data_IF_408098989129
#
_entry.id   IF_408098989129
#
_cell.length_a   1.000
_cell.length_b   1.000
_cell.length_c   1.000
_cell.angle_alpha   90.00
_cell.angle_beta   90.00
_cell.angle_gamma   90.00
#
_symmetry.space_group_name_H-M   'P 1'
#
loop_
_entity.id
_entity.type
_entity.pdbx_description
1 polymer ?
#
# COMPACT_ATOMS: atom_id res chain seq x y z
N UNK A 1 -14.88 -5.90 3.10
CA UNK A 1 -14.16 -6.03 4.32
C UNK A 1 -13.67 -7.26 4.82
N UNK A 2 -12.06 -7.70 4.52
CA UNK A 2 -11.85 -8.74 4.60
C UNK A 2 -11.90 -9.70 5.85
N UNK A 3 -12.61 -10.61 5.84
CA UNK A 3 -12.44 -11.11 7.35
C UNK A 3 -11.00 -11.87 7.81
N UNK A 4 -10.60 -11.05 8.48
CA UNK A 4 -8.83 -11.73 8.37
C UNK A 4 -8.97 -12.75 9.79
N UNK A 5 -9.90 -12.76 10.49
CA UNK A 5 -10.05 -14.20 11.27
C UNK A 5 -10.05 -15.31 10.64
N UNK A 6 -10.59 -15.63 9.47
CA UNK A 6 -11.51 -16.75 8.70
C UNK A 6 -10.29 -16.80 8.40
N UNK A 7 -9.47 -15.90 7.86
CA UNK A 7 -8.49 -16.19 6.83
C UNK A 7 -6.98 -16.91 7.64
N UNK A 8 -7.11 -16.74 8.95
CA UNK A 8 -6.13 -16.87 10.00
C UNK A 8 -6.51 -18.65 10.19
N UNK A 9 -7.98 -18.72 10.55
CA UNK A 9 -8.23 -20.10 10.28
C UNK A 9 -8.09 -21.02 9.04
N UNK A 10 -8.49 -20.31 8.30
CA UNK A 10 -7.75 -20.84 6.46
C UNK A 10 -6.50 -21.42 6.24
N UNK A 11 -5.79 -20.19 6.65
CA UNK A 11 -4.43 -20.61 6.39
C UNK A 11 -3.51 -21.65 7.49
N UNK A 12 -4.32 -22.14 8.92
CA UNK A 12 -4.04 -22.86 9.79
C UNK A 12 -4.60 -24.46 9.30
N UNK A 13 -6.24 -24.71 8.54
CA UNK A 13 -5.97 -25.84 7.66
C UNK A 13 -5.22 -26.37 6.82
N UNK A 14 -5.05 -24.97 5.96
CA UNK A 14 -4.30 -25.23 4.86
C UNK A 14 -2.88 -26.17 5.49
N UNK A 15 -2.07 -25.28 6.02
CA UNK A 15 -0.95 -25.94 6.36
C UNK A 15 -0.78 -27.02 7.39
N UNK A 16 -1.78 -27.49 8.32
CA UNK A 16 -2.25 -28.27 8.60
C UNK A 16 -2.34 -30.06 7.45
N UNK A 17 -3.14 -29.45 6.26
CA UNK A 17 -3.15 -29.98 5.51
C UNK A 17 -2.06 -30.63 4.67
N UNK A 18 -1.08 -29.83 4.30
CA UNK A 18 0.23 -29.17 3.63
C UNK A 18 1.37 -30.07 4.52
N UNK A 19 1.57 -30.19 5.39
CA UNK A 19 2.08 -30.92 6.54
C UNK A 19 2.04 -32.33 6.44
N UNK A 20 0.44 -32.82 6.32
CA UNK A 20 0.18 -33.90 5.63
C UNK A 20 0.78 -34.54 4.22
N UNK A 21 0.40 -33.95 3.41
CA UNK A 21 0.43 -34.24 1.94
C UNK A 21 1.43 -33.83 1.18
N UNK A 22 2.13 -32.95 1.86
CA UNK A 22 3.20 -32.01 0.88
C UNK A 22 4.57 -33.19 0.85
N UNK A 23 5.45 -32.57 -0.67
CA UNK A 23 7.15 -32.90 -0.30
C UNK A 23 7.76 -32.96 0.98
N UNK A 24 8.85 -33.71 1.49
CA UNK A 24 9.80 -33.35 2.53
C UNK A 24 10.11 -31.97 3.04
N UNK A 25 10.56 -31.01 1.80
CA UNK A 25 10.97 -29.78 2.13
C UNK A 25 9.79 -28.84 2.61
N UNK A 26 8.18 -29.07 1.47
CA UNK A 26 7.03 -28.60 1.81
C UNK A 26 6.36 -28.69 3.25
N UNK A 27 6.51 -30.15 3.52
CA UNK A 27 6.22 -30.83 5.02
C UNK A 27 7.15 -29.65 5.78
N UNK A 28 8.11 -29.73 6.02
CA UNK A 28 8.87 -29.14 7.37
C UNK A 28 8.64 -27.54 7.15
N UNK A 29 8.85 -26.26 6.17
CA UNK A 29 8.32 -25.35 5.83
C UNK A 29 6.32 -25.36 7.02
N UNK A 30 5.80 -26.17 5.93
CA UNK A 30 4.16 -26.51 6.50
C UNK A 30 4.56 -26.52 8.02
N UNK A 31 5.13 -27.72 8.82
CA UNK A 31 5.17 -27.28 9.92
C UNK A 31 5.73 -26.02 10.77
N UNK A 32 6.70 -25.32 10.47
CA UNK A 32 7.44 -24.31 10.76
C UNK A 32 5.98 -23.36 10.85
N UNK A 33 5.44 -22.83 9.55
CA UNK A 33 4.15 -21.85 9.77
C UNK A 33 3.19 -22.50 10.56
N UNK A 34 2.88 -23.65 10.87
CA UNK A 34 2.09 -24.19 11.49
C UNK A 34 2.17 -23.96 12.88
N UNK A 35 3.04 -24.35 13.19
CA UNK A 35 3.87 -23.74 15.02
C UNK A 35 3.73 -22.46 15.22
N UNK A 36 4.19 -21.40 13.93
CA UNK A 36 3.82 -20.05 14.30
C UNK A 36 2.35 -19.31 14.27
N UNK A 37 1.65 -20.06 13.38
CA UNK A 37 -0.05 -19.87 13.36
C UNK A 37 -0.64 -20.21 14.83
N UNK A 38 -0.30 -21.43 15.25
CA UNK A 38 -0.34 -22.73 16.66
C UNK A 38 -0.20 -21.55 17.82
N UNK A 39 0.94 -21.25 17.65
CA UNK A 39 1.82 -20.16 18.54
C UNK A 39 0.91 -19.02 19.32
N UNK A 40 0.48 -19.18 20.50
CA UNK A 40 -0.20 -18.01 20.96
C UNK A 40 0.46 -16.29 21.53
N UNK A 41 1.07 -16.56 21.24
CA UNK A 41 1.70 -15.08 21.16
C UNK A 41 1.64 -14.58 19.67
N UNK A 42 1.82 -15.41 18.45
CA UNK A 42 1.67 -14.75 17.40
C UNK A 42 0.14 -14.36 17.07
N UNK A 43 -0.54 -15.40 17.88
CA UNK A 43 -2.14 -15.14 17.40
C UNK A 43 -2.70 -13.90 18.15
N UNK A 44 -1.99 -13.51 19.54
CA UNK A 44 -2.37 -12.26 20.16
C UNK A 44 -2.01 -10.91 19.28
N UNK A 45 -0.68 -11.01 18.58
CA UNK A 45 -0.41 -10.09 17.58
C UNK A 45 -1.02 -9.65 16.64
N UNK A 46 -1.93 -10.77 15.86
CA UNK A 46 -2.78 -10.94 14.90
C UNK A 46 -4.20 -10.37 15.00
N UNK A 47 -4.33 -11.00 16.41
CA UNK A 47 -5.76 -10.24 16.71
C UNK A 47 -5.51 -8.28 17.22
N UNK A 48 -4.75 -8.03 17.65
CA UNK A 48 -4.27 -6.84 17.70
C UNK A 48 -4.17 -6.03 16.52
N UNK A 49 -3.57 -6.79 15.40
CA UNK A 49 -3.67 -5.86 14.32
C UNK A 49 -4.62 -5.82 13.50
N UNK A 50 -5.80 -6.54 13.59
CA UNK A 50 -6.96 -6.40 13.24
C UNK A 50 -7.76 -4.93 13.32
N UNK A 51 -7.83 -4.50 14.41
CA UNK A 51 -8.11 -3.17 15.34
C UNK A 51 -8.07 -1.72 14.63
N UNK A 52 -6.43 -2.10 14.22
CA UNK A 52 -5.53 -1.11 14.09
C UNK A 52 -6.24 -0.35 12.71
N UNK A 53 -6.27 -1.18 11.53
CA UNK A 53 -6.79 -1.14 10.39
C UNK A 53 -7.82 -0.55 10.19
N UNK A 54 -8.52 -0.06 11.67
CA UNK A 54 -10.11 0.32 11.50
C UNK A 54 -10.01 1.71 11.61
N UNK A 55 -8.55 2.30 12.61
CA UNK A 55 -8.59 4.10 12.47
C UNK A 55 -7.73 4.97 11.70
N UNK A 56 -9.17 5.63 11.46
CA UNK A 56 -7.96 6.71 10.45
C UNK A 56 -7.17 7.77 11.14
N UNK A 57 -6.15 8.23 10.30
CA UNK A 57 -4.72 7.96 10.70
C UNK A 57 -4.22 9.55 11.47
N UNK A 58 -5.32 10.45 11.94
CA UNK A 58 -4.69 11.45 12.16
C UNK A 58 -4.88 11.67 13.59
N UNK A 59 -5.36 10.74 14.55
CA UNK A 59 -5.09 10.44 15.93
C UNK A 59 -4.28 9.92 16.67
N UNK A 60 -3.75 9.13 16.32
CA UNK A 60 -2.65 7.95 16.07
C UNK A 60 -1.33 8.48 17.08
N UNK A 61 -0.56 9.64 17.07
CA UNK A 61 0.39 9.99 17.74
C UNK A 61 0.67 10.40 19.21
N UNK A 62 -0.40 11.37 19.35
CA UNK A 62 -1.25 11.34 20.76
C UNK A 62 -1.33 10.61 21.87
N UNK A 63 -2.46 9.28 21.38
CA UNK A 63 -2.70 8.60 21.84
C UNK A 63 -2.03 7.33 22.22
N UNK A 64 -1.01 7.26 21.82
CA UNK A 64 0.21 6.02 21.86
C UNK A 64 0.45 5.79 22.78
N UNK A 65 0.85 6.95 23.86
CA UNK A 65 1.44 6.87 25.42
C UNK A 65 0.23 6.43 26.59
N UNK A 66 -1.40 6.33 25.73
CA UNK A 66 -1.86 5.37 26.29
C UNK A 66 -2.63 4.19 26.00
N UNK A 67 -2.25 3.47 25.21
CA UNK A 67 -2.44 2.51 24.33
C UNK A 67 -3.39 1.36 25.26
N UNK A 68 -4.65 1.56 25.10
CA UNK A 68 -5.57 0.28 25.88
C UNK A 68 -5.24 -1.42 24.84
N UNK A 69 -4.75 -1.98 25.52
CA UNK A 69 -3.96 -3.24 24.86
C UNK A 69 -5.79 -4.01 24.26
N UNK A 70 -6.63 -3.43 24.88
CA UNK A 70 -7.83 -4.00 24.75
C UNK A 70 -8.38 -5.59 25.71
N UNK A 71 -9.69 -5.26 25.77
CA UNK A 71 -10.53 -6.28 26.72
C UNK A 71 -10.29 -7.45 26.56
N UNK A 72 -9.97 -8.13 25.93
CA UNK A 72 -9.63 -9.84 25.16
C UNK A 72 -7.88 -9.46 25.43
N UNK A 73 -7.55 -8.50 24.85
CA UNK A 73 -5.27 -8.88 25.37
C UNK A 73 -5.61 -9.19 26.60
N UNK A 74 -6.21 -8.15 27.52
CA UNK A 74 -6.25 -8.05 28.64
C UNK A 74 -6.78 -9.41 29.91
N UNK A 75 -7.25 -9.81 28.98
CA UNK A 75 -7.92 -11.36 29.58
C UNK A 75 -7.11 -11.82 29.20
N UNK A 76 -6.60 -12.09 28.12
CA UNK A 76 -5.35 -13.49 27.83
C UNK A 76 -4.37 -13.48 28.77
N UNK A 77 -3.99 -12.25 28.85
CA UNK A 77 -2.64 -11.78 30.19
C UNK A 77 -3.08 -12.47 31.42
N UNK A 78 -4.35 -12.09 31.65
CA UNK A 78 -4.89 -12.32 33.12
C UNK A 78 -4.74 -13.89 33.04
N UNK A 79 -5.48 -14.65 32.63
CA UNK A 79 -5.98 -15.94 32.27
C UNK A 79 -4.06 -16.53 32.61
N UNK A 80 -3.20 -16.16 31.43
CA UNK A 80 -1.79 -16.47 31.29
C UNK A 80 -1.15 -15.95 32.82
N UNK A 81 -1.04 -15.09 33.35
CA UNK A 81 -0.63 -14.76 34.67
C UNK A 81 -0.96 -15.96 35.91
N UNK A 82 -2.28 -15.90 35.75
CA UNK A 82 -3.30 -16.67 36.82
C UNK A 82 -2.82 -18.37 36.62
N UNK A 83 -2.24 -19.14 35.53
CA UNK A 83 -1.77 -20.32 35.54
C UNK A 83 -0.29 -20.64 36.05
N UNK A 84 0.13 -19.40 35.94
CA UNK A 84 1.77 -18.96 36.50
C UNK A 84 1.92 -18.44 37.56
N UNK A 85 0.89 -18.10 38.99
CA UNK A 85 0.72 -17.82 39.81
C UNK A 85 0.43 -19.66 40.35
N UNK A 86 -0.10 -20.04 40.33
CA UNK A 86 0.26 -22.04 41.06
C UNK A 86 1.43 -22.71 40.83
N UNK A 87 2.57 -21.45 40.14
CA UNK A 87 3.86 -22.00 40.17
C UNK A 87 4.62 -21.41 40.67
N UNK A 88 4.36 -20.63 41.47
CA UNK A 88 5.17 -20.13 41.80
C UNK A 88 6.63 -18.63 41.36
N UNK A 89 6.11 -18.51 40.18
CA UNK A 89 7.03 -17.79 38.92
C UNK A 89 6.38 -16.74 38.21
N UNK A 90 5.76 -15.57 38.89
CA UNK A 90 4.83 -14.41 38.64
C UNK A 90 5.66 -13.58 38.43
N UNK A 91 7.13 -13.06 38.99
CA UNK A 91 7.21 -11.99 38.18
C UNK A 91 8.71 -12.11 37.07
N UNK A 92 8.95 -12.98 36.98
CA UNK A 92 9.36 -13.37 35.66
C UNK A 92 8.84 -13.53 34.17
N UNK A 93 7.27 -13.72 35.18
CA UNK A 93 6.40 -13.64 33.71
C UNK A 93 5.54 -12.82 33.24
N UNK A 94 5.60 -12.01 34.88
CA UNK A 94 4.62 -10.38 34.31
C UNK A 94 6.10 -9.14 33.76
N UNK A 95 7.77 -10.18 33.69
CA UNK A 95 8.69 -9.17 32.89
C UNK A 95 8.57 -9.47 31.58
N UNK A 96 8.41 -10.80 31.02
CA UNK A 96 7.90 -11.50 29.77
C UNK A 96 6.69 -10.32 29.55
N UNK A 97 5.75 -10.53 29.87
CA UNK A 97 4.74 -9.72 29.27
C UNK A 97 4.80 -7.98 29.42
N UNK A 98 5.83 -7.53 30.22
CA UNK A 98 6.00 -5.93 29.79
C UNK A 98 6.79 -6.37 28.65
N UNK A 99 7.68 -7.35 28.71
CA UNK A 99 8.37 -7.11 26.86
C UNK A 99 7.83 -7.43 25.66
N UNK A 100 6.72 -8.21 25.76
CA UNK A 100 5.42 -8.56 25.12
C UNK A 100 4.47 -7.03 24.36
N UNK A 101 4.25 -6.54 25.67
CA UNK A 101 3.65 -5.04 25.44
C UNK A 101 4.45 -4.41 24.83
N UNK A 102 6.50 -3.85 25.44
CA UNK A 102 6.92 -3.31 24.61
C UNK A 102 7.37 -3.32 23.19
N UNK A 103 7.22 -4.95 23.32
CA UNK A 103 7.21 -4.81 21.51
C UNK A 103 6.31 -4.36 20.30
N UNK A 104 5.03 -5.14 20.90
CA UNK A 104 3.65 -4.37 20.36
C UNK A 104 4.15 -2.80 20.31
N UNK A 105 3.94 -2.30 21.16
CA UNK A 105 4.35 -0.38 20.80
C UNK A 105 5.26 -0.33 19.88
N UNK A 106 6.44 -0.76 19.78
CA UNK A 106 7.48 -0.72 18.57
C UNK A 106 7.03 -0.80 17.64
N UNK A 107 5.95 -2.12 17.22
CA UNK A 107 6.22 -2.62 15.92
C UNK A 107 4.82 -1.85 15.62
N UNK A 108 3.59 -0.82 16.18
CA UNK A 108 2.56 -0.01 16.05
C UNK A 108 4.06 1.11 15.60
N UNK A 109 4.43 1.93 16.25
CA UNK A 109 5.52 2.51 16.25
C UNK A 109 6.18 2.45 14.50
N UNK A 110 6.61 1.69 14.18
CA UNK A 110 7.34 1.48 13.26
C UNK A 110 6.28 1.18 11.98
N UNK A 111 5.02 0.31 12.18
CA UNK A 111 3.81 0.32 11.42
C UNK A 111 3.37 1.83 10.88
N UNK A 112 3.13 2.41 11.67
CA UNK A 112 2.94 3.81 11.40
C UNK A 112 3.55 4.69 10.63
N UNK A 113 5.07 4.70 10.78
CA UNK A 113 6.22 5.38 10.38
C UNK A 113 6.60 4.88 8.82
N UNK A 114 6.68 3.14 8.93
CA UNK A 114 6.03 2.53 7.29
C UNK A 114 5.02 3.29 6.30
N UNK A 115 3.67 2.90 7.13
CA UNK A 115 2.61 3.28 6.10
C UNK A 115 2.77 4.79 6.18
N UNK A 116 3.52 5.58 6.67
CA UNK A 116 3.49 7.30 6.16
C UNK A 116 4.92 7.69 5.44
N UNK A 117 6.02 6.91 5.72
CA UNK A 117 6.42 7.08 4.26
C UNK A 117 6.05 6.44 3.03
N UNK A 118 5.53 5.50 3.15
CA UNK A 118 5.33 4.62 1.53
C UNK A 118 3.37 5.77 0.98
N UNK A 119 2.72 6.16 2.20
CA UNK A 119 1.94 7.20 1.95
C UNK A 119 2.56 8.80 1.25
N UNK A 120 3.27 9.08 2.06
CA UNK A 120 3.67 10.53 1.83
C UNK A 120 4.33 10.37 0.27
N UNK A 121 5.01 9.27 0.10
CA UNK A 121 5.61 9.04 -1.50
C UNK A 121 4.75 9.17 -2.61
N UNK A 122 3.66 8.48 -2.41
CA UNK A 122 2.88 8.15 -3.47
C UNK A 122 1.58 9.66 -3.60
N UNK A 123 1.87 10.29 -2.44
CA UNK A 123 0.86 11.37 -2.43
C UNK A 123 1.66 12.58 -3.63
N UNK A 124 2.85 12.53 -3.10
CA UNK A 124 3.62 13.80 -4.30
C UNK A 124 3.54 13.43 -5.58
N UNK A 125 3.36 12.14 -5.76
CA UNK A 125 3.49 11.30 -6.94
C UNK A 125 1.74 11.66 -7.49
N UNK A 126 1.14 11.79 -6.97
CA UNK A 126 -0.62 11.43 -7.33
C UNK A 126 -0.68 13.23 -7.36
N UNK A 127 -0.24 14.30 -6.49
CA UNK A 127 -0.56 14.89 -7.06
C UNK A 127 -0.23 15.93 -8.15
N UNK A 128 1.32 15.68 -8.51
CA UNK A 128 1.74 15.82 -9.63
C UNK A 128 0.89 15.01 -10.89
N UNK A 129 0.30 13.20 -10.88
CA UNK A 129 -0.33 13.52 -11.74
C UNK A 129 -1.64 14.12 -12.64
N UNK A 130 -2.34 14.90 -11.66
CA UNK A 130 -2.96 15.85 -12.09
C UNK A 130 -2.74 16.99 -12.87
N UNK A 131 -1.50 17.41 -13.32
CA UNK A 131 -1.06 18.10 -14.02
C UNK A 131 -1.35 17.28 -15.92
N UNK A 132 -1.01 16.21 -15.67
CA UNK A 132 -1.56 15.26 -16.87
C UNK A 132 -2.78 15.43 -17.03
N UNK A 133 -3.89 15.76 -16.70
CA UNK A 133 -5.50 16.23 -16.80
C UNK A 133 -5.47 17.32 -18.05
N UNK A 134 -6.38 16.66 -18.93
CA UNK A 134 -6.38 17.59 -20.23
C UNK A 134 -6.92 19.37 -20.10
N UNK A 135 -7.91 19.12 -19.03
CA UNK A 135 -8.43 20.58 -18.73
C UNK A 135 -6.86 21.49 -17.73
N UNK A 136 -5.76 21.03 -17.45
CA UNK A 136 -4.43 21.25 -17.01
C UNK A 136 -3.48 21.69 -18.37
N UNK A 137 -3.18 20.39 -18.75
CA UNK A 137 -2.02 19.99 -19.97
C UNK A 137 -2.13 21.03 -21.08
N UNK A 138 -4.03 21.16 -21.40
CA UNK A 138 -3.75 22.01 -22.64
C UNK A 138 -4.53 23.78 -22.02
N UNK A 139 -3.95 23.76 -20.63
CA UNK A 139 -4.30 25.32 -20.56
C UNK A 139 -2.80 25.75 -20.18
N UNK A 140 -2.34 26.92 -20.73
CA UNK A 140 -0.85 27.51 -20.72
C UNK A 140 -1.25 28.10 -19.53
N UNK A 141 -1.59 28.71 -18.16
CA UNK A 141 -1.51 28.88 -16.77
C UNK A 141 -1.24 27.79 -15.82
N UNK A 142 -1.94 26.73 -15.89
CA UNK A 142 -2.64 25.69 -15.06
C UNK A 142 -1.52 24.48 -15.46
N UNK A 143 -0.49 24.33 -16.78
CA UNK A 143 -0.10 23.70 -17.03
C UNK A 143 0.69 22.84 -16.81
N UNK A 144 2.03 24.00 -15.74
CA UNK A 144 3.15 23.59 -14.93
C UNK A 144 4.54 23.40 -15.85
N UNK A 145 5.34 23.24 -15.35
CA UNK A 145 6.85 23.33 -16.01
C UNK A 145 6.89 21.64 -15.92
N UNK A 146 7.79 21.36 -16.96
CA UNK A 146 7.87 19.83 -17.41
C UNK A 146 9.02 19.11 -16.15
N UNK A 147 9.37 19.75 -15.30
CA UNK A 147 10.18 19.72 -14.68
C UNK A 147 9.35 18.82 -12.95
N UNK A 148 7.89 19.36 -13.17
CA UNK A 148 7.02 19.34 -12.11
C UNK A 148 5.97 18.39 -12.42
N UNK A 149 6.40 17.57 -13.99
CA UNK A 149 5.75 15.84 -13.64
C UNK A 149 5.68 15.30 -13.07
N UNK A 150 5.01 13.67 -12.91
CA UNK A 150 4.81 13.33 -12.07
C UNK A 150 5.84 12.23 -12.81
N UNK A 151 6.64 11.48 -12.01
CA UNK A 151 7.60 10.51 -12.30
C UNK A 151 8.22 10.37 -13.56
N UNK A 152 9.16 11.60 -12.95
CA UNK A 152 10.21 11.73 -14.48
C UNK A 152 11.54 10.92 -14.88
N UNK A 153 11.37 9.96 -14.00
CA UNK A 153 12.65 9.16 -13.63
C UNK A 153 12.16 7.87 -15.22
N UNK A 154 10.49 8.22 -15.90
CA UNK A 154 10.14 7.31 -16.84
C UNK A 154 10.34 8.40 -18.02
N UNK A 155 10.23 9.29 -18.60
CA UNK A 155 10.93 9.97 -19.55
C UNK A 155 12.34 9.62 -19.70
N UNK A 156 13.39 8.80 -18.66
CA UNK A 156 14.79 8.46 -19.24
C UNK A 156 15.44 8.88 -20.43
N UNK A 157 15.12 8.47 -21.77
CA UNK A 157 16.24 8.40 -22.73
C UNK A 157 15.51 9.49 -23.66
N UNK A 158 14.01 9.76 -23.24
CA UNK A 158 13.37 10.23 -24.48
C UNK A 158 13.11 12.10 -24.16
N UNK A 159 13.83 12.49 -22.50
CA UNK A 159 13.69 13.44 -21.68
C UNK A 159 13.39 14.83 -22.67
N UNK A 160 14.07 14.84 -23.31
CA UNK A 160 14.56 16.10 -24.25
C UNK A 160 13.43 16.57 -25.45
N UNK A 161 12.93 15.22 -26.26
CA UNK A 161 11.88 14.65 -26.86
C UNK A 161 10.39 15.11 -26.39
N UNK A 162 10.30 14.44 -25.25
CA UNK A 162 9.05 14.43 -24.65
C UNK A 162 8.60 15.85 -23.53
N UNK A 163 9.94 16.68 -23.92
CA UNK A 163 9.97 18.05 -23.27
C UNK A 163 9.16 18.94 -24.08
N UNK A 164 9.69 18.71 -25.65
CA UNK A 164 9.27 19.53 -26.66
C UNK A 164 8.09 19.24 -26.86
N UNK A 165 8.24 18.22 -27.08
CA UNK A 165 6.22 17.95 -27.43
C UNK A 165 5.32 18.08 -25.90
N UNK A 166 5.83 18.39 -24.76
CA UNK A 166 5.07 18.98 -24.10
C UNK A 166 4.68 20.34 -24.37
N UNK A 167 5.75 20.96 -24.49
CA UNK A 167 5.60 22.42 -24.56
C UNK A 167 5.22 22.42 -25.89
N UNK A 168 5.06 21.62 -26.63
CA UNK A 168 4.01 22.06 -28.05
C UNK A 168 2.47 21.64 -28.23
N UNK A 169 2.49 20.73 -26.80
CA UNK A 169 0.25 20.40 -27.01
C UNK A 169 -0.33 21.31 -26.53
N UNK A 170 0.00 21.97 -26.01
CA UNK A 170 -0.73 23.03 -25.78
C UNK A 170 -0.92 24.58 -26.60
N UNK A 171 -0.42 24.24 -27.74
CA UNK A 171 -0.67 25.58 -29.03
C UNK A 171 -0.94 25.01 -29.98
N UNK A 172 -1.61 23.08 -29.68
CA UNK A 172 -1.80 22.23 -31.06
C UNK A 172 -3.41 22.55 -31.12
N UNK A 173 -3.86 23.10 -31.88
CA UNK A 173 -5.65 22.74 -32.05
C UNK A 173 -6.30 21.31 -32.22
N UNK A 174 -6.44 20.60 -30.99
CA UNK A 174 -6.82 19.51 -31.05
C UNK A 174 -8.48 19.40 -31.66
N UNK A 175 -9.18 20.37 -31.75
CA UNK A 175 -10.18 20.03 -32.69
C UNK A 175 -10.18 19.61 -34.47
N UNK A 176 -8.72 20.13 -34.41
CA UNK A 176 -8.65 19.92 -36.03
C UNK A 176 -8.02 18.67 -35.89
N UNK A 177 -7.27 18.18 -34.97
CA UNK A 177 -6.58 16.64 -35.50
C UNK A 177 -7.78 15.40 -35.33
N UNK A 178 -7.91 14.72 -35.98
CA UNK A 178 -8.33 13.71 -36.29
C UNK A 178 -8.44 12.73 -35.17
N UNK A 179 -8.23 12.47 -34.25
CA UNK A 179 -7.71 11.73 -33.11
C UNK A 179 -8.86 11.45 -32.00
N UNK A 180 -9.97 12.56 -31.95
CA UNK A 180 -10.76 12.55 -30.97
C UNK A 180 -12.16 12.45 -31.75
N UNK A 181 -12.94 11.82 -30.79
CA UNK A 181 -14.53 11.64 -32.11
C UNK A 181 -15.36 12.53 -31.72
N UNK A 182 -15.88 12.84 -32.97
CA UNK A 182 -16.67 14.55 -33.04
C UNK A 182 -16.01 15.22 -32.88
N UNK A 183 -14.58 15.55 -32.93
CA UNK A 183 -13.68 16.79 -32.90
C UNK A 183 -13.63 17.42 -30.91
N UNK A 184 -14.75 16.54 -30.28
CA UNK A 184 -14.52 16.48 -29.24
C UNK A 184 -13.46 16.38 -27.84
N UNK A 185 -13.19 17.04 -26.99
CA UNK A 185 -11.55 16.84 -26.09
C UNK A 185 -12.09 16.02 -24.90
N UNK A 186 -12.01 14.57 -24.93
CA UNK A 186 -12.57 14.27 -23.44
C UNK A 186 -12.17 14.78 -22.40
N UNK A 187 -12.96 14.55 -21.31
CA UNK A 187 -12.18 15.23 -19.92
C UNK A 187 -11.52 13.76 -19.49
N UNK A 188 -12.09 12.51 -19.87
CA UNK A 188 -11.21 11.68 -19.10
C UNK A 188 -9.71 11.78 -19.31
N UNK A 189 -9.11 11.47 -18.55
CA UNK A 189 -7.56 11.91 -18.58
C UNK A 189 -6.32 10.82 -19.56
N UNK A 190 -7.54 9.38 -19.35
CA UNK A 190 -6.87 8.35 -19.85
C UNK A 190 -7.31 8.44 -21.51
N UNK A 191 -8.21 8.66 -21.70
CA UNK A 191 -8.94 8.87 -23.46
C UNK A 191 -8.38 9.80 -24.17
N UNK A 192 -8.16 10.77 -23.17
CA UNK A 192 -7.14 11.95 -24.04
C UNK A 192 -6.18 11.26 -24.49
N UNK A 193 -5.21 10.96 -23.65
CA UNK A 193 -4.09 10.42 -23.65
C UNK A 193 -3.83 9.50 -24.47
N UNK A 194 -4.96 8.49 -24.54
CA UNK A 194 -5.11 7.44 -25.93
C UNK A 194 -5.00 7.85 -27.34
N UNK A 195 -6.04 9.41 -27.17
CA UNK A 195 -6.41 9.89 -28.30
C UNK A 195 -4.85 10.30 -29.40
N UNK A 196 -4.32 11.54 -28.35
CA UNK A 196 -2.34 11.96 -28.30
C UNK A 196 -1.70 10.94 -28.86
N UNK A 197 -1.85 9.54 -28.22
CA UNK A 197 -0.99 8.78 -28.44
C UNK A 197 -1.46 8.22 -30.06
N UNK A 198 -2.01 8.20 -30.89
CA UNK A 198 -2.43 8.22 -32.08
C UNK A 198 -1.89 9.58 -33.20
N UNK A 199 -1.65 10.71 -32.43
CA UNK A 199 -0.87 11.58 -33.24
C UNK A 199 0.75 11.42 -33.48
N UNK A 200 1.12 11.33 -34.85
CA UNK A 200 2.43 11.37 -34.77
C UNK A 200 3.76 12.04 -34.40
N UNK A 201 3.06 13.39 -33.90
CA UNK A 201 4.46 14.72 -33.44
C UNK A 201 4.35 13.84 -31.66
N UNK A 202 3.01 13.31 -31.15
CA UNK A 202 3.18 13.52 -29.58
C UNK A 202 3.14 12.13 -28.74
N UNK A 203 3.71 11.04 -29.49
CA UNK A 203 3.79 9.78 -29.62
C UNK A 203 4.48 9.26 -28.21
N UNK A 204 5.60 9.99 -27.63
CA UNK A 204 6.25 9.72 -26.79
C UNK A 204 5.93 10.45 -25.87
N UNK A 205 5.45 11.76 -25.78
CA UNK A 205 4.98 12.35 -24.55
C UNK A 205 3.26 11.64 -24.49
N UNK A 206 2.75 10.98 -25.15
CA UNK A 206 1.37 10.05 -25.03
C UNK A 206 1.73 8.78 -24.16
N UNK A 207 2.82 8.13 -24.61
CA UNK A 207 3.85 7.03 -23.95
C UNK A 207 4.05 7.71 -22.47
N UNK A 208 4.10 8.56 -22.59
CA UNK A 208 5.35 8.97 -21.10
C UNK A 208 3.80 8.79 -20.19
N UNK A 209 3.04 9.55 -20.60
CA UNK A 209 1.54 10.20 -19.53
C UNK A 209 0.55 8.76 -19.18
N UNK A 210 0.60 7.88 -20.21
CA UNK A 210 -0.15 6.42 -19.88
C UNK A 210 0.83 5.59 -19.13
N UNK A 211 2.04 5.84 -19.25
CA UNK A 211 2.87 4.99 -18.34
C UNK A 211 2.91 5.71 -16.45
N UNK A 212 2.79 6.98 -17.01
CA UNK A 212 2.35 7.28 -15.18
C UNK A 212 1.30 7.13 -14.55
N UNK A 213 -0.04 7.21 -15.83
CA UNK A 213 -1.43 6.70 -15.24
C UNK A 213 -1.40 5.02 -15.35
N UNK A 214 -0.56 4.58 -15.66
CA UNK A 214 -1.32 2.44 -14.96
C UNK A 214 0.03 2.28 -14.23
N UNK A 215 1.22 3.08 -14.08
CA UNK A 215 2.10 2.84 -12.72
C UNK A 215 1.62 3.01 -11.62
N UNK A 216 1.65 1.56 -11.24
CA UNK A 216 1.12 1.03 -9.83
C UNK A 216 2.02 2.20 -8.97
N UNK A 217 1.61 3.27 -7.99
CA UNK A 217 2.10 3.54 -6.84
C UNK A 217 1.94 2.91 -5.66
N UNK A 218 1.36 1.85 -5.96
CA UNK A 218 1.03 1.21 -4.67
C UNK A 218 1.58 -0.19 -4.81
N UNK A 219 2.61 -0.83 -3.81
CA UNK A 219 2.57 -2.21 -3.68
C UNK A 219 1.80 -2.98 -3.27
N UNK A 220 0.37 -2.14 -2.85
CA UNK A 220 -0.71 -3.11 -2.48
C UNK A 220 -1.63 -3.73 -3.00
N UNK A 221 -1.24 -3.40 -4.64
CA UNK A 221 -2.13 -4.06 -5.54
C UNK A 221 -1.04 -5.54 -6.00
N UNK A 222 0.26 -5.67 -6.16
CA UNK A 222 1.17 -6.60 -6.33
C UNK A 222 0.90 -7.56 -4.71
N UNK A 223 0.84 -6.72 -4.00
CA UNK A 223 0.96 -8.04 -2.59
C UNK A 223 -0.55 -8.98 -2.60
N UNK A 224 -1.55 -8.00 -3.17
CA UNK A 224 -2.90 -8.76 -3.48
C UNK A 224 -3.01 -10.00 -4.22
N UNK A 225 -2.05 -10.02 -5.57
CA UNK A 225 -2.03 -10.88 -5.72
C UNK A 225 -1.30 -11.93 -5.37
N UNK A 226 -0.17 -11.90 -4.27
CA UNK A 226 0.78 -12.26 -3.40
C UNK A 226 0.24 -12.94 -2.41
N UNK A 227 -1.14 -12.54 -1.87
CA UNK A 227 -1.13 -12.73 -0.37
C UNK A 227 -2.07 -14.10 -0.58
#
# INVERSE_FOLDING_TARGET
MFNILVNWQELKAYFATSENTGRTDTKFKARLLKEMLYDKVSYLYFVYSEKLFAIEFTIMTKALKKNDFGVKFQQEVNSHLKEFKERQQVKEEESKVLDVKRRCRIFIVEAIDQVHSRLCNAAEAFKNLSLLNPSKVLNQTAKGDFSDLPMLHLAKNNSDEIEQQYRKITVTDWRLENVFENNEIPDDTTKFWLGVYHHENFKELAAYALNCLVTPTSNAIVDRIFS
#
